data_IF_599276671263
#
_entry.id   IF_599276671263
#
_cell.length_a   1.000
_cell.length_b   1.000
_cell.length_c   1.000
_cell.angle_alpha   90.00
_cell.angle_beta   90.00
_cell.angle_gamma   90.00
#
_symmetry.space_group_name_H-M   'P 1'
#
loop_
_entity.id
_entity.type
_entity.pdbx_description
1 polymer ?
#
# COMPACT_ATOMS: atom_id res chain seq x y z
N UNK A 1 -69.59 -17.05 -10.38
CA UNK A 1 -70.24 -17.48 -11.52
C UNK A 1 -69.15 -17.97 -12.59
N UNK A 2 -68.73 -19.17 -13.32
CA UNK A 2 -67.83 -19.61 -14.41
C UNK A 2 -66.76 -19.80 -14.49
N UNK A 3 -65.88 -20.69 -13.59
CA UNK A 3 -66.24 -22.51 -14.64
C UNK A 3 -65.38 -22.15 -15.98
N UNK A 4 -64.40 -23.26 -16.02
CA UNK A 4 -63.45 -23.93 -16.71
C UNK A 4 -62.41 -22.98 -17.53
N UNK A 5 -61.45 -23.99 -18.35
CA UNK A 5 -61.31 -24.94 -18.61
C UNK A 5 -59.65 -25.48 -18.17
N UNK A 6 -59.60 -26.93 -18.12
CA UNK A 6 -58.79 -27.51 -17.70
C UNK A 6 -58.17 -27.99 -19.43
N UNK A 7 -56.70 -27.94 -19.81
CA UNK A 7 -56.66 -29.07 -21.09
C UNK A 7 -55.37 -29.75 -20.61
N UNK A 8 -55.27 -31.42 -20.42
CA UNK A 8 -54.76 -31.84 -19.93
C UNK A 8 -54.42 -33.07 -21.52
N UNK A 9 -53.06 -33.30 -22.01
CA UNK A 9 -53.25 -33.98 -23.00
C UNK A 9 -51.36 -34.78 -23.14
N UNK A 10 -51.45 -36.23 -23.33
CA UNK A 10 -50.43 -36.64 -22.33
C UNK A 10 -49.07 -37.48 -23.85
N UNK A 11 -48.47 -37.95 -23.39
CA UNK A 11 -47.54 -39.00 -23.33
C UNK A 11 -47.42 -39.23 -24.86
N UNK A 12 -46.61 -39.47 -25.45
CA UNK A 12 -45.95 -40.54 -26.28
C UNK A 12 -44.44 -40.82 -25.90
N UNK A 13 -44.16 -42.03 -25.77
CA UNK A 13 -42.88 -42.85 -25.69
C UNK A 13 -42.60 -43.05 -26.88
N UNK A 14 -41.29 -42.83 -27.65
CA UNK A 14 -40.42 -43.82 -28.64
C UNK A 14 -38.83 -43.65 -28.12
N UNK A 15 -39.19 -45.57 -27.74
CA UNK A 15 -37.41 -46.10 -27.73
C UNK A 15 -37.13 -46.33 -29.12
N UNK A 16 -36.29 -45.95 -29.59
CA UNK A 16 -35.28 -46.81 -30.89
C UNK A 16 -33.93 -47.02 -30.32
N UNK A 17 -33.54 -48.13 -30.07
CA UNK A 17 -32.68 -49.01 -29.61
C UNK A 17 -31.84 -49.02 -31.37
N UNK A 18 -30.86 -48.55 -31.55
CA UNK A 18 -29.78 -48.52 -32.57
C UNK A 18 -28.32 -48.78 -31.65
N UNK A 19 -27.84 -50.13 -31.57
CA UNK A 19 -26.63 -50.23 -31.76
C UNK A 19 -25.97 -50.10 -32.66
N UNK A 20 -24.71 -49.27 -32.64
CA UNK A 20 -24.00 -49.28 -33.45
C UNK A 20 -22.22 -49.40 -32.89
N UNK A 21 -21.51 -50.30 -32.87
CA UNK A 21 -20.46 -50.65 -33.03
C UNK A 21 -19.50 -49.47 -33.70
N UNK A 22 -18.73 -48.61 -32.87
CA UNK A 22 -17.69 -48.00 -33.64
C UNK A 22 -16.76 -47.28 -33.04
N UNK A 23 -15.72 -47.99 -32.47
CA UNK A 23 -14.20 -47.49 -32.66
C UNK A 23 -13.72 -46.10 -31.57
N UNK A 24 -13.39 -46.45 -30.53
CA UNK A 24 -13.08 -45.52 -29.45
C UNK A 24 -11.68 -45.05 -29.82
N UNK A 25 -11.42 -43.95 -30.79
CA UNK A 25 -10.37 -43.37 -30.90
C UNK A 25 -9.88 -42.75 -29.52
N UNK A 26 -8.76 -43.29 -29.10
CA UNK A 26 -8.36 -42.80 -27.37
C UNK A 26 -8.01 -40.92 -27.80
N UNK A 27 -8.41 -40.31 -27.60
CA UNK A 27 -8.17 -38.86 -27.13
C UNK A 27 -7.21 -38.75 -25.77
N UNK A 28 -5.57 -38.84 -26.79
CA UNK A 28 -4.79 -38.30 -25.72
C UNK A 28 -5.13 -36.79 -25.13
N UNK A 29 -5.56 -36.50 -24.23
CA UNK A 29 -6.01 -35.58 -23.29
C UNK A 29 -4.35 -35.23 -22.88
N UNK A 30 -3.35 -34.21 -23.62
CA UNK A 30 -2.36 -34.06 -22.83
C UNK A 30 -3.04 -32.93 -22.66
N UNK A 31 -3.24 -32.41 -20.96
CA UNK A 31 -2.93 -31.56 -20.47
C UNK A 31 -1.77 -30.67 -20.37
N UNK A 32 -1.12 -30.40 -21.15
CA UNK A 32 -0.39 -29.36 -21.65
C UNK A 32 -0.24 -28.60 -19.99
N UNK A 33 0.66 -28.86 -19.21
CA UNK A 33 0.63 -28.48 -17.91
C UNK A 33 1.60 -27.43 -18.38
N UNK A 34 1.35 -26.32 -19.04
CA UNK A 34 2.18 -24.88 -18.74
C UNK A 34 2.60 -24.66 -17.61
N UNK A 35 4.09 -24.88 -17.55
CA UNK A 35 5.01 -24.97 -16.26
C UNK A 35 4.56 -23.00 -16.25
N UNK A 36 4.19 -23.21 -15.31
CA UNK A 36 4.37 -21.54 -14.55
C UNK A 36 5.88 -21.09 -14.38
N UNK A 37 6.10 -20.63 -15.34
CA UNK A 37 7.80 -20.13 -14.79
C UNK A 37 7.67 -19.35 -13.79
N UNK A 38 8.22 -19.93 -12.40
CA UNK A 38 8.60 -19.50 -11.46
C UNK A 38 9.50 -18.02 -11.65
N UNK A 39 8.87 -16.59 -11.86
CA UNK A 39 9.54 -15.57 -11.61
C UNK A 39 10.04 -15.18 -10.34
N UNK A 40 11.59 -15.99 -10.12
CA UNK A 40 12.42 -15.77 -9.17
C UNK A 40 12.45 -13.32 -8.95
N UNK A 41 12.01 -13.34 -7.62
CA UNK A 41 12.11 -11.92 -7.01
C UNK A 41 13.38 -11.50 -7.32
N UNK A 42 13.86 -10.40 -7.46
CA UNK A 42 15.21 -10.24 -7.30
C UNK A 42 15.39 -10.46 -5.81
N UNK A 43 17.11 -10.76 -5.22
CA UNK A 43 17.43 -10.45 -3.91
C UNK A 43 17.01 -8.82 -3.17
N UNK A 44 16.21 -8.81 -2.64
CA UNK A 44 16.16 -7.73 -1.29
C UNK A 44 17.35 -7.69 -0.62
N UNK A 45 18.27 -6.38 -0.45
CA UNK A 45 18.82 -6.20 0.25
C UNK A 45 19.23 -5.55 1.33
N UNK A 46 19.04 -5.89 2.61
CA UNK A 46 18.53 -5.50 3.70
C UNK A 46 19.17 -4.09 4.71
N UNK A 47 20.74 -4.22 3.89
CA UNK A 47 21.67 -3.31 4.47
C UNK A 47 21.26 -2.05 4.03
N UNK A 48 21.28 -2.52 2.54
CA UNK A 48 20.75 -0.99 1.75
C UNK A 48 19.45 -0.51 2.59
N UNK A 49 18.11 -1.24 2.42
CA UNK A 49 17.39 -0.75 2.99
C UNK A 49 17.25 0.07 4.65
N UNK A 50 18.35 -0.40 4.83
CA UNK A 50 19.08 0.81 6.53
C UNK A 50 19.29 1.43 6.55
N UNK A 51 20.47 1.42 5.53
CA UNK A 51 21.05 2.79 4.96
C UNK A 51 20.08 3.71 4.63
N UNK A 52 18.84 3.63 3.63
CA UNK A 52 18.04 4.55 3.37
C UNK A 52 17.28 5.15 4.46
N UNK A 53 17.25 3.90 5.43
CA UNK A 53 16.68 4.70 6.81
C UNK A 53 17.82 5.72 7.58
N UNK A 54 19.22 5.22 8.19
CA UNK A 54 20.00 5.87 8.26
C UNK A 54 19.88 6.85 7.93
N UNK A 55 20.15 7.49 6.74
CA UNK A 55 19.94 8.87 6.04
C UNK A 55 19.32 9.65 6.36
N UNK A 56 17.88 9.10 6.00
CA UNK A 56 16.98 9.83 6.70
C UNK A 56 16.91 10.18 8.04
N UNK A 57 17.34 9.34 9.01
CA UNK A 57 17.46 9.72 10.51
C UNK A 57 18.62 10.90 10.54
N UNK A 58 19.51 10.59 9.56
CA UNK A 58 21.07 11.81 10.00
C UNK A 58 20.54 13.36 9.14
N UNK A 59 19.32 13.32 8.86
CA UNK A 59 19.13 14.72 8.68
C UNK A 59 18.18 15.42 9.48
N UNK A 60 17.78 14.38 10.40
CA UNK A 60 16.87 15.29 11.58
C UNK A 60 15.36 14.88 11.59
N UNK A 61 14.86 15.28 12.33
CA UNK A 61 13.03 14.96 12.56
C UNK A 61 12.65 15.81 10.95
N UNK A 62 11.83 14.85 10.23
CA UNK A 62 11.71 15.65 9.13
C UNK A 62 10.12 16.10 9.21
N UNK A 63 9.98 17.22 10.26
CA UNK A 63 8.56 18.24 10.76
C UNK A 63 8.68 18.71 9.38
N UNK A 64 7.59 18.92 8.67
CA UNK A 64 7.02 19.67 7.48
C UNK A 64 7.31 21.46 7.91
N UNK A 65 7.63 21.94 6.87
CA UNK A 65 8.26 23.23 7.05
C UNK A 65 9.38 23.24 7.69
N UNK A 66 10.34 22.58 8.03
CA UNK A 66 12.02 22.56 8.68
C UNK A 66 12.97 22.34 7.79
N UNK A 67 14.67 22.72 7.74
CA UNK A 67 14.95 22.52 6.56
C UNK A 67 15.25 20.98 6.67
N UNK A 68 14.95 20.24 7.34
CA UNK A 68 14.93 18.43 7.78
C UNK A 68 14.64 17.88 6.43
N UNK A 69 13.48 18.64 6.80
CA UNK A 69 12.12 17.74 5.93
C UNK A 69 12.20 18.28 4.38
N UNK A 70 13.21 19.92 4.18
CA UNK A 70 13.13 19.91 2.74
C UNK A 70 14.17 18.80 2.16
N UNK A 71 15.34 19.21 3.33
CA UNK A 71 16.71 18.31 2.25
C UNK A 71 16.22 17.10 1.84
N UNK A 72 15.75 16.34 3.13
CA UNK A 72 15.19 14.84 3.02
C UNK A 72 14.30 14.78 1.48
N UNK A 73 13.68 15.44 1.68
CA UNK A 73 12.75 15.64 0.26
C UNK A 73 13.69 15.73 -0.93
N UNK A 74 14.76 16.62 -1.20
CA UNK A 74 15.47 16.28 -2.06
C UNK A 74 15.97 15.21 -2.43
N UNK A 75 16.80 14.70 -1.06
CA UNK A 75 17.32 13.22 -1.00
C UNK A 75 16.56 12.29 -1.74
N UNK A 76 15.15 12.07 -1.17
CA UNK A 76 14.18 11.05 -1.76
C UNK A 76 14.09 10.84 -3.00
N UNK A 77 13.52 12.32 -3.61
CA UNK A 77 13.22 12.53 -4.84
C UNK A 77 14.61 12.22 -6.04
N UNK A 78 15.87 12.48 -5.13
CA UNK A 78 16.51 12.15 -6.36
C UNK A 78 17.15 10.73 -6.28
N UNK A 79 16.84 10.12 -5.16
CA UNK A 79 17.17 8.53 -5.09
C UNK A 79 16.19 7.76 -6.10
N UNK A 80 14.86 8.34 -6.34
CA UNK A 80 14.10 7.66 -7.49
C UNK A 80 14.40 8.03 -8.50
N UNK A 81 14.83 9.09 -8.80
CA UNK A 81 15.54 9.62 -10.00
C UNK A 81 16.35 8.53 -10.60
N UNK A 82 17.50 8.57 -9.83
CA UNK A 82 18.81 7.91 -9.71
C UNK A 82 18.32 6.23 -9.93
N UNK A 83 17.47 6.08 -9.58
CA UNK A 83 17.00 4.77 -9.80
C UNK A 83 15.71 4.07 -11.29
N UNK A 84 16.08 5.33 -11.68
CA UNK A 84 15.34 5.33 -12.96
C UNK A 84 13.29 5.72 -12.85
N UNK A 85 13.19 6.22 -12.08
CA UNK A 85 11.72 6.72 -12.09
C UNK A 85 11.88 7.71 -12.47
N UNK A 86 10.65 8.02 -13.17
CA UNK A 86 9.94 9.75 -13.76
C UNK A 86 9.55 10.37 -12.12
N UNK A 87 10.02 10.76 -11.47
CA UNK A 87 9.44 11.71 -10.34
C UNK A 87 8.79 12.73 -10.75
N UNK A 88 7.50 13.24 -9.94
CA UNK A 88 6.70 14.01 -9.66
C UNK A 88 6.56 14.34 -8.59
N UNK A 89 6.82 15.68 -7.89
CA UNK A 89 6.75 16.56 -6.86
C UNK A 89 5.37 17.28 -6.92
N UNK A 90 4.83 17.08 -5.88
CA UNK A 90 3.64 17.44 -5.50
C UNK A 90 3.72 18.19 -4.47
N UNK A 91 3.27 19.37 -4.57
CA UNK A 91 3.25 20.72 -3.60
C UNK A 91 2.41 21.29 -3.45
N UNK A 92 1.90 21.31 -1.85
CA UNK A 92 0.50 21.51 -1.66
C UNK A 92 0.66 22.30 -0.20
N UNK A 93 -0.20 23.40 -0.21
CA UNK A 93 -0.01 24.12 1.18
C UNK A 93 -1.29 23.60 2.03
N UNK A 94 -0.85 22.69 2.82
CA UNK A 94 -1.99 21.97 3.85
C UNK A 94 -2.30 22.53 5.09
N UNK A 95 -3.95 22.77 5.80
CA UNK A 95 -3.69 23.66 6.90
C UNK A 95 -4.11 22.50 7.89
N UNK A 96 -2.87 22.52 8.93
CA UNK A 96 -2.92 21.48 9.49
C UNK A 96 -4.25 21.65 11.11
N UNK A 97 -4.18 21.24 12.25
CA UNK A 97 -5.60 21.09 13.05
C UNK A 97 -5.38 22.15 14.00
N UNK A 98 -4.36 23.19 14.11
CA UNK A 98 -4.20 24.22 14.46
C UNK A 98 -3.65 25.45 13.72
N UNK A 99 -4.02 25.05 12.76
CA UNK A 99 -4.08 26.48 11.35
C UNK A 99 -2.67 26.72 10.85
N UNK A 100 -1.86 26.10 11.21
CA UNK A 100 -0.67 25.97 10.69
C UNK A 100 -0.48 25.62 8.91
N UNK A 101 0.21 26.49 8.35
CA UNK A 101 0.07 25.78 7.14
C UNK A 101 1.11 25.16 6.71
N UNK A 102 0.98 23.68 6.24
CA UNK A 102 2.12 22.95 5.96
C UNK A 102 2.60 23.27 4.31
N UNK A 103 4.10 23.21 4.19
CA UNK A 103 4.38 23.29 2.85
C UNK A 103 4.54 21.92 2.34
N UNK A 104 3.70 21.42 2.16
CA UNK A 104 3.39 19.58 1.81
C UNK A 104 4.12 19.39 0.57
N UNK A 105 4.81 18.32 0.08
CA UNK A 105 5.52 17.84 -0.88
C UNK A 105 5.41 16.31 -0.80
N UNK A 106 4.49 15.62 -1.19
CA UNK A 106 3.64 14.24 -1.75
C UNK A 106 4.98 13.96 -2.83
N UNK A 107 5.97 12.87 -2.81
CA UNK A 107 7.12 12.49 -3.77
C UNK A 107 6.90 11.20 -4.32
N UNK A 108 6.49 11.44 -5.93
CA UNK A 108 6.00 10.12 -6.30
C UNK A 108 7.43 9.46 -7.82
N UNK A 109 7.58 8.54 -7.05
CA UNK A 109 8.30 7.53 -8.87
C UNK A 109 7.44 6.83 -9.53
N UNK A 110 7.51 7.23 -10.11
CA UNK A 110 6.72 6.47 -11.53
C UNK A 110 7.62 5.60 -12.30
N UNK A 111 7.33 3.98 -12.15
CA UNK A 111 8.27 3.04 -13.29
C UNK A 111 7.07 2.81 -13.94
N UNK A 112 7.47 2.33 -15.61
CA UNK A 112 6.87 2.66 -17.07
C UNK A 112 5.41 3.02 -16.67
N UNK A 113 5.46 4.45 -16.91
CA UNK A 113 4.12 5.78 -16.44
C UNK A 113 3.25 5.18 -17.65
N UNK A 114 3.45 4.70 -18.71
CA UNK A 114 2.39 4.53 -20.02
C UNK A 114 1.90 3.36 -20.04
N UNK A 115 2.71 2.61 -18.61
CA UNK A 115 1.42 1.04 -18.41
C UNK A 115 0.23 1.57 -17.33
N UNK A 116 -0.82 1.03 -18.40
CA UNK A 116 -2.11 0.84 -17.59
C UNK A 116 -2.36 -0.27 -16.96
N UNK A 117 -1.28 -1.03 -16.89
CA UNK A 117 -1.75 -1.94 -15.58
C UNK A 117 -0.58 -1.61 -14.29
N UNK A 118 -0.88 -0.97 -13.53
CA UNK A 118 -0.04 -0.40 -12.64
C UNK A 118 -0.37 -0.72 -11.23
N UNK A 119 0.86 -0.99 -9.83
CA UNK A 119 0.19 -0.82 -8.83
C UNK A 119 1.02 0.11 -8.18
N UNK A 120 0.21 0.75 -6.90
CA UNK A 120 0.81 1.73 -5.79
C UNK A 120 1.60 1.13 -4.56
N UNK A 121 2.85 1.70 -4.58
CA UNK A 121 3.12 1.58 -3.60
C UNK A 121 3.50 2.67 -2.49
N UNK A 122 3.76 2.69 -1.29
CA UNK A 122 3.30 3.84 -0.21
C UNK A 122 3.87 3.79 0.78
N UNK A 123 4.16 4.54 1.14
CA UNK A 123 5.00 5.07 2.80
C UNK A 123 4.51 6.77 2.97
N UNK A 124 4.69 7.26 4.37
CA UNK A 124 4.70 8.55 4.23
C UNK A 124 6.30 8.52 5.20
N UNK A 125 6.54 10.06 4.85
CA UNK A 125 8.09 10.30 4.96
C UNK A 125 8.48 11.12 5.72
N UNK A 126 7.16 12.43 6.51
CA UNK A 126 7.61 13.09 7.13
C UNK A 126 7.63 12.33 8.72
N UNK A 127 8.07 13.10 9.89
CA UNK A 127 7.92 12.82 10.93
C UNK A 127 7.30 13.75 11.96
N UNK A 128 7.03 13.01 13.00
CA UNK A 128 5.93 13.98 14.42
C UNK A 128 6.58 14.97 14.89
N UNK A 129 5.72 15.88 14.69
CA UNK A 129 6.26 17.12 15.42
C UNK A 129 6.41 16.57 16.70
N UNK A 130 5.67 16.15 18.01
CA UNK A 130 5.74 15.72 19.16
C UNK A 130 5.92 14.21 19.98
N UNK A 131 6.50 14.49 20.59
CA UNK A 131 6.75 13.05 21.59
C UNK A 131 5.47 12.97 22.12
N UNK A 132 4.16 13.26 22.00
CA UNK A 132 2.54 12.91 22.92
C UNK A 132 2.17 11.96 24.11
N UNK A 133 3.73 10.95 23.35
CA UNK A 133 3.12 9.18 24.28
C UNK A 133 4.57 8.74 25.00
N UNK A 134 5.64 10.22 25.00
CA UNK A 134 6.56 9.80 26.15
C UNK A 134 6.19 10.08 27.08
N UNK A 135 6.89 8.75 28.34
CA UNK A 135 6.18 9.23 29.71
C UNK A 135 6.48 10.43 30.31
N UNK A 136 7.75 10.62 29.79
CA UNK A 136 7.97 12.42 30.61
C UNK A 136 7.43 13.32 29.49
N UNK A 137 6.73 14.38 30.25
CA UNK A 137 5.67 15.52 29.76
C UNK A 137 6.67 16.04 29.18
N UNK A 138 7.27 16.84 29.93
CA UNK A 138 8.83 17.51 29.17
C UNK A 138 9.00 16.97 27.81
N UNK A 139 8.77 16.26 27.31
CA UNK A 139 9.59 15.66 25.98
C UNK A 139 8.22 15.90 24.98
N UNK A 140 6.85 15.85 25.18
CA UNK A 140 5.37 16.12 24.51
C UNK A 140 5.99 16.91 23.64
N UNK A 141 6.50 18.49 23.38
CA UNK A 141 6.94 19.50 22.41
C UNK A 141 7.79 18.91 21.85
N UNK A 142 8.37 17.97 21.86
CA UNK A 142 9.90 17.73 21.37
C UNK A 142 9.45 17.14 19.71
N UNK A 143 10.03 17.49 18.80
CA UNK A 143 10.08 16.38 17.66
C UNK A 143 10.91 14.88 17.94
N UNK A 144 9.91 13.99 17.21
CA UNK A 144 10.11 12.64 17.35
C UNK A 144 11.42 12.34 16.02
N UNK A 145 12.66 12.04 15.85
CA UNK A 145 13.45 11.33 14.78
C UNK A 145 12.58 10.77 13.64
N UNK A 146 11.46 9.75 13.75
CA UNK A 146 10.44 9.15 13.03
C UNK A 146 11.18 8.38 12.34
N UNK A 147 12.18 7.26 12.81
CA UNK A 147 13.10 5.92 12.31
C UNK A 147 12.11 5.26 11.45
N UNK A 148 11.28 4.41 12.86
CA UNK A 148 10.77 3.35 12.50
C UNK A 148 9.47 4.22 11.91
N UNK A 149 8.80 4.78 12.48
CA UNK A 149 7.69 5.45 12.29
C UNK A 149 7.89 6.93 10.69
N UNK A 150 7.42 6.39 9.38
CA UNK A 150 8.00 6.72 8.30
C UNK A 150 9.03 6.38 7.71
N UNK A 151 10.45 6.69 8.42
CA UNK A 151 11.52 6.49 7.41
C UNK A 151 11.61 4.65 6.88
N UNK A 152 11.33 3.94 8.06
CA UNK A 152 11.60 2.48 7.53
C UNK A 152 10.78 2.27 6.67
N UNK A 153 9.38 2.52 6.16
CA UNK A 153 8.67 2.13 5.13
C UNK A 153 9.28 2.76 3.94
N UNK A 154 9.84 4.06 3.57
CA UNK A 154 10.30 4.52 3.06
C UNK A 154 11.62 3.53 2.29
N UNK A 155 12.27 3.30 3.23
CA UNK A 155 13.83 2.60 3.14
C UNK A 155 13.77 1.25 2.59
N UNK A 156 12.25 0.70 2.84
CA UNK A 156 11.98 -0.56 2.39
C UNK A 156 11.62 -0.49 0.77
N UNK A 157 10.98 0.75 0.75
CA UNK A 157 10.69 1.29 -0.96
C UNK A 157 11.57 1.73 -1.79
N UNK A 158 12.63 2.52 -1.19
CA UNK A 158 14.10 2.66 -1.79
C UNK A 158 14.63 1.40 -1.92
N UNK A 159 14.70 1.07 -1.34
CA UNK A 159 15.41 -0.76 -2.10
C UNK A 159 14.88 -1.62 -3.23
N UNK A 160 13.31 -1.50 -3.15
CA UNK A 160 12.51 -1.86 -4.37
C UNK A 160 12.78 -1.08 -5.37
N UNK A 161 13.08 0.22 -5.22
CA UNK A 161 13.45 1.26 -6.58
C UNK A 161 14.30 0.76 -6.63
N UNK A 162 15.31 0.73 -6.40
CA UNK A 162 17.09 0.11 -6.55
C UNK A 162 16.59 -1.52 -7.58
N UNK A 163 16.19 -2.22 -6.69
CA UNK A 163 15.85 -3.38 -7.58
C UNK A 163 14.72 -3.57 -8.71
N UNK A 164 13.67 -2.61 -8.98
CA UNK A 164 13.08 -2.15 -10.18
C UNK A 164 14.10 -1.77 -10.89
N UNK A 165 15.30 -0.83 -11.12
CA UNK A 165 16.21 -0.34 -11.97
C UNK A 165 17.00 -1.52 -12.42
N UNK A 166 17.35 -2.57 -11.78
CA UNK A 166 18.27 -3.55 -12.01
C UNK A 166 17.08 -4.98 -12.77
N UNK A 167 16.32 -4.89 -12.76
CA UNK A 167 14.86 -5.70 -13.15
C UNK A 167 13.69 -5.21 -13.37
N UNK A 168 13.29 -4.53 -14.79
CA UNK A 168 11.53 -3.90 -14.29
C UNK A 168 10.53 -5.11 -14.73
N UNK A 169 9.88 -4.92 -14.02
CA UNK A 169 8.61 -5.52 -13.57
C UNK A 169 7.96 -5.45 -14.88
N UNK A 170 6.77 -6.67 -15.62
CA UNK A 170 6.00 -6.32 -16.49
C UNK A 170 5.31 -5.11 -16.85
N UNK A 171 4.70 -4.69 -15.26
CA UNK A 171 4.07 -3.85 -14.97
C UNK A 171 4.44 -2.52 -14.36
N UNK A 172 3.45 -1.96 -14.54
CA UNK A 172 4.09 0.03 -14.03
C UNK A 172 3.69 0.00 -12.57
N UNK A 173 4.76 0.40 -12.08
CA UNK A 173 4.44 0.84 -10.31
C UNK A 173 4.51 1.76 -10.11
N UNK A 174 4.16 2.73 -9.38
CA UNK A 174 4.18 4.14 -8.86
C UNK A 174 4.68 3.81 -7.29
N UNK A 175 5.72 4.18 -6.91
CA UNK A 175 6.12 4.40 -5.67
C UNK A 175 5.70 5.66 -5.05
N UNK A 176 4.94 6.25 -4.10
CA UNK A 176 4.72 6.95 -3.65
C UNK A 176 5.13 7.37 -1.86
N UNK A 177 5.75 8.50 -1.66
CA UNK A 177 5.70 9.34 -0.16
C UNK A 177 5.24 10.42 -0.24
N UNK A 178 4.32 9.86 1.09
CA UNK A 178 3.09 10.71 1.18
C UNK A 178 4.10 11.64 2.58
N UNK A 179 3.55 12.72 2.67
CA UNK A 179 4.04 13.93 3.47
C UNK A 179 2.61 14.45 4.56
N UNK A 180 3.04 15.14 5.54
CA UNK A 180 2.16 15.90 6.51
C UNK A 180 1.09 14.42 6.81
N UNK A 181 1.54 13.61 6.83
CA UNK A 181 0.56 12.46 7.67
C UNK A 181 0.49 12.60 9.43
N UNK A 182 2.02 12.36 9.68
CA UNK A 182 2.30 12.81 11.10
C UNK A 182 1.68 13.85 11.87
N UNK A 183 1.11 15.05 11.34
CA UNK A 183 1.28 16.52 11.87
C UNK A 183 -0.44 16.83 12.12
N UNK A 184 -0.91 15.25 12.94
CA UNK A 184 -2.32 15.21 13.68
C UNK A 184 -2.09 16.02 15.01
N UNK A 185 -3.75 15.84 15.69
CA UNK A 185 -3.73 16.38 16.86
C UNK A 185 -3.15 15.37 17.58
N UNK A 186 -2.07 16.35 18.80
CA UNK A 186 -1.83 15.68 19.66
C UNK A 186 -2.53 15.02 21.53
N UNK A 187 -1.46 14.48 21.60
CA UNK A 187 -2.31 13.87 22.79
C UNK A 187 -2.82 14.93 24.01
N UNK A 188 -1.77 15.93 24.17
CA UNK A 188 -2.06 17.19 25.06
C UNK A 188 -2.83 18.21 24.28
N UNK A 189 -3.38 18.06 23.31
CA UNK A 189 -4.27 19.26 22.63
C UNK A 189 -5.39 18.67 23.54
N UNK A 190 -5.90 20.18 24.04
CA UNK A 190 -6.78 20.40 25.00
C UNK A 190 -8.66 21.32 24.28
N UNK A 191 -7.94 21.42 22.61
CA UNK A 191 -9.10 22.15 21.77
C UNK A 191 -9.89 21.01 21.41
N UNK A 192 -10.97 21.70 20.62
CA UNK A 192 -12.25 20.68 19.91
C UNK A 192 -11.91 20.19 19.32
N UNK A 193 -12.37 18.80 19.44
CA UNK A 193 -12.02 17.12 18.10
C UNK A 193 -12.02 18.15 16.64
N UNK A 194 -11.08 17.67 16.31
CA UNK A 194 -11.19 18.28 14.21
C UNK A 194 -11.09 16.22 14.02
N UNK A 195 -12.04 16.46 12.74
CA UNK A 195 -12.10 15.38 12.06
C UNK A 195 -10.88 14.88 10.83
N UNK A 196 -10.38 13.97 10.32
CA UNK A 196 -9.22 14.03 9.11
C UNK A 196 -7.92 15.19 9.38
N UNK A 197 -7.56 15.08 10.59
CA UNK A 197 -6.02 15.58 11.18
C UNK A 197 -5.15 15.14 10.58
N UNK A 198 -5.06 13.95 10.46
CA UNK A 198 -4.22 13.24 10.14
C UNK A 198 -3.76 12.74 8.51
N UNK A 199 -2.62 12.60 8.04
CA UNK A 199 -3.02 11.74 6.70
C UNK A 199 -3.15 13.07 5.76
N UNK A 200 -2.78 13.99 5.86
CA UNK A 200 -2.86 15.37 5.03
C UNK A 200 -2.48 15.19 3.49
N UNK A 201 -1.34 14.67 3.46
CA UNK A 201 -0.72 14.59 1.91
C UNK A 201 -1.25 13.02 1.34
N UNK A 202 -1.43 12.07 2.12
CA UNK A 202 -2.69 11.47 1.19
C UNK A 202 -3.70 11.43 0.57
N UNK A 203 -4.60 12.64 1.50
CA UNK A 203 -6.16 13.26 1.51
C UNK A 203 -6.31 14.09 0.03
N UNK A 204 -4.61 14.82 0.38
CA UNK A 204 -4.52 16.00 -0.77
C UNK A 204 -4.46 15.00 -2.65
N UNK A 205 -3.46 13.91 -2.16
CA UNK A 205 -2.80 13.22 -3.62
C UNK A 205 -4.29 12.66 -4.19
N UNK A 206 -5.09 11.67 -2.89
CA UNK A 206 -5.78 11.27 -3.36
C UNK A 206 -7.27 11.77 -4.33
N UNK A 207 -7.14 12.94 -3.62
CA UNK A 207 -7.94 14.10 -4.73
C UNK A 207 -7.83 14.75 -5.56
N UNK A 208 -6.61 14.88 -5.75
CA UNK A 208 -5.85 15.46 -6.88
C UNK A 208 -4.81 14.74 -7.50
N UNK A 209 -4.49 13.27 -7.77
CA UNK A 209 -3.71 12.41 -8.55
C UNK A 209 -2.07 13.59 -8.93
N UNK A 210 -1.18 12.80 -9.24
CA UNK A 210 -0.43 13.78 -9.77
C UNK A 210 -0.19 13.45 -11.58
N UNK A 211 -1.23 12.30 -12.16
CA UNK A 211 -1.83 12.08 -13.32
C UNK A 211 -3.05 11.88 -13.41
N UNK A 212 -3.88 13.00 -14.34
CA UNK A 212 -5.24 12.64 -14.85
C UNK A 212 -5.67 11.24 -14.65
N UNK A 213 -6.52 11.47 -14.34
CA UNK A 213 -7.48 9.67 -14.56
C UNK A 213 -6.54 8.21 -14.08
N UNK A 214 -5.67 8.82 -12.88
CA UNK A 214 -5.15 8.01 -11.80
C UNK A 214 -5.75 6.97 -11.95
N UNK A 215 -5.61 5.36 -11.95
CA UNK A 215 -5.88 4.51 -11.57
C UNK A 215 -4.86 2.98 -10.86
N UNK A 216 -4.83 2.48 -10.01
CA UNK A 216 -3.59 1.49 -9.56
C UNK A 216 -4.72 0.37 -9.50
N UNK A 217 -4.60 -1.11 -9.59
CA UNK A 217 -5.32 -2.26 -9.44
C UNK A 217 -5.29 -2.92 -8.16
N UNK A 218 -4.54 -2.09 -7.14
CA UNK A 218 -4.65 -2.35 -5.81
C UNK A 218 -2.99 -1.22 -5.04
N UNK A 219 -2.94 -0.90 -3.68
CA UNK A 219 -1.72 -0.73 -3.40
C UNK A 219 -1.73 -1.20 -1.80
N UNK A 220 0.13 -0.97 -1.42
CA UNK A 220 0.56 -1.48 -0.42
C UNK A 220 1.04 -0.49 0.18
N UNK A 221 0.56 -0.23 1.38
CA UNK A 221 1.45 0.59 2.29
C UNK A 221 2.04 0.19 3.05
N UNK A 222 3.51 0.75 3.27
CA UNK A 222 3.98 0.13 4.43
C UNK A 222 4.44 1.62 5.47
N UNK A 223 4.03 1.39 7.16
CA UNK A 223 4.42 2.05 7.98
C UNK A 223 4.85 1.32 9.08
N UNK A 224 5.90 1.44 9.92
CA UNK A 224 6.41 1.00 11.15
C UNK A 224 6.92 -0.72 10.78
N UNK A 225 7.51 -0.55 9.90
CA UNK A 225 8.14 -2.02 9.35
C UNK A 225 9.27 -2.15 9.65
N UNK A 226 10.17 -1.70 10.29
CA UNK A 226 11.69 -1.73 10.79
C UNK A 226 12.16 -2.34 12.14
N UNK A 227 10.79 -2.27 13.10
CA UNK A 227 10.90 -2.72 14.73
C UNK A 227 11.67 -4.47 13.96
N UNK A 228 12.54 -4.16 15.43
CA UNK A 228 13.20 -5.54 15.69
C UNK A 228 11.53 -6.69 16.21
N UNK A 229 11.50 -7.84 15.07
CA UNK A 229 10.74 -8.73 15.91
C UNK A 229 9.21 -8.83 15.59
N UNK A 230 9.10 -7.62 14.62
CA UNK A 230 8.01 -7.01 13.96
C UNK A 230 7.33 -8.16 14.09
N UNK A 231 5.72 -7.79 14.03
CA UNK A 231 4.98 -8.55 13.59
C UNK A 231 3.77 -8.25 12.90
N UNK A 232 3.16 -8.65 11.86
CA UNK A 232 1.84 -7.80 10.84
C UNK A 232 0.75 -8.87 10.95
N UNK A 233 -0.44 -8.18 11.17
CA UNK A 233 -1.47 -8.54 11.25
C UNK A 233 -2.66 -8.56 10.47
N UNK A 234 -3.60 -9.00 10.22
CA UNK A 234 -4.35 -8.36 9.55
C UNK A 234 -5.37 -6.88 9.70
N UNK A 235 -4.76 -6.00 9.31
CA UNK A 235 -5.75 -5.01 9.53
C UNK A 235 -7.31 -4.31 9.18
N UNK A 236 -7.85 -4.10 10.01
CA UNK A 236 -9.43 -4.13 9.75
C UNK A 236 -9.90 -3.53 8.36
N UNK A 237 -9.53 -2.17 8.18
CA UNK A 237 -9.86 -1.20 7.18
C UNK A 237 -9.37 -2.24 5.47
N UNK A 238 -8.20 -2.86 5.84
CA UNK A 238 -7.49 -3.67 4.30
C UNK A 238 -8.10 -4.85 4.29
N UNK A 239 -8.77 -5.35 5.63
CA UNK A 239 -9.81 -6.70 5.78
C UNK A 239 -11.08 -6.72 4.93
N UNK A 240 -11.38 -5.06 4.87
CA UNK A 240 -12.61 -4.76 4.13
C UNK A 240 -12.77 -4.91 2.67
N UNK A 241 -11.86 -3.92 2.33
CA UNK A 241 -11.20 -2.35 0.81
C UNK A 241 -10.57 -3.34 0.33
N UNK A 242 -9.72 -4.11 1.24
CA UNK A 242 -8.35 -5.12 0.00
C UNK A 242 -8.07 -6.69 0.11
N UNK A 243 -9.10 -7.11 0.71
CA UNK A 243 -8.92 -8.59 1.56
C UNK A 243 -8.13 -9.81 0.63
N UNK A 244 -8.57 -9.26 -0.70
CA UNK A 244 -7.82 -10.66 -1.60
C UNK A 244 -6.67 -10.17 -1.83
N UNK A 245 -5.91 -8.75 -1.77
CA UNK A 245 -4.38 -8.56 -1.91
C UNK A 245 -3.74 -8.65 -0.88
N UNK A 246 -4.41 -8.71 0.44
CA UNK A 246 -4.17 -8.78 1.34
C UNK A 246 -3.74 -10.13 2.35
N UNK A 247 -4.82 -11.10 1.35
CA UNK A 247 -4.39 -12.30 1.78
C UNK A 247 -3.49 -12.86 0.88
N UNK A 248 -3.26 -12.37 -0.06
CA UNK A 248 -2.03 -12.93 -1.23
C UNK A 248 -0.90 -12.48 -0.57
N UNK A 249 -0.48 -11.50 -0.16
CA UNK A 249 0.57 -10.93 0.84
C UNK A 249 0.90 -11.72 1.52
N UNK A 250 0.17 -11.70 2.44
CA UNK A 250 0.62 -12.66 3.51
C UNK A 250 0.40 -14.27 3.41
N UNK A 251 -0.11 -15.10 2.15
CA UNK A 251 0.56 -15.91 1.49
C UNK A 251 1.75 -16.10 1.07
N UNK A 252 2.05 -15.44 0.12
CA UNK A 252 3.31 -15.27 -0.39
C UNK A 252 4.41 -15.39 1.12
N UNK A 253 3.87 -14.42 1.90
CA UNK A 253 5.16 -14.56 3.27
C UNK A 253 5.20 -15.52 3.76
N UNK A 254 4.29 -16.23 3.96
CA UNK A 254 4.46 -17.71 4.49
C UNK A 254 4.83 -19.10 3.47
N UNK A 255 4.98 -19.22 2.19
CA UNK A 255 5.56 -19.64 1.13
C UNK A 255 6.99 -19.21 1.11
N UNK A 256 7.13 -18.31 1.18
CA UNK A 256 8.93 -17.44 1.72
C UNK A 256 9.33 -17.91 2.95
N UNK A 257 8.63 -18.38 3.74
CA UNK A 257 8.80 -18.65 5.56
C UNK A 257 8.90 -17.69 6.35
N UNK A 258 8.16 -16.67 6.16
CA UNK A 258 7.99 -15.53 6.72
C UNK A 258 6.86 -15.52 7.76
N UNK A 259 6.26 -16.27 7.98
CA UNK A 259 4.93 -16.74 8.85
C UNK A 259 4.76 -16.49 9.82
N UNK A 260 6.02 -16.65 11.00
CA UNK A 260 6.05 -16.27 12.04
C UNK A 260 5.80 -14.46 12.39
N UNK A 261 6.88 -13.93 11.21
CA UNK A 261 6.55 -12.38 11.13
C UNK A 261 4.78 -12.01 10.67
N UNK A 262 4.31 -12.81 9.77
CA UNK A 262 2.75 -12.37 8.75
C UNK A 262 1.77 -13.20 9.52
N UNK A 263 1.65 -12.73 10.72
CA UNK A 263 0.39 -13.47 11.90
C UNK A 263 -1.11 -12.92 10.79
N UNK A 264 -1.85 -14.78 10.53
CA UNK A 264 -3.29 -14.68 10.18
C UNK A 264 -4.56 -14.54 10.75
N UNK A 265 -3.97 -13.67 12.08
CA UNK A 265 -5.19 -13.09 12.95
C UNK A 265 -5.31 -11.60 12.73
N UNK A 266 -7.02 -10.94 13.60
CA UNK A 266 -7.41 -9.64 13.44
C UNK A 266 -6.15 -9.41 14.17
N UNK A 267 -6.06 -7.66 13.42
CA UNK A 267 -4.56 -7.21 14.11
C UNK A 267 -5.75 -5.51 14.66
N UNK A 268 -6.68 -5.30 14.29
CA UNK A 268 -8.09 -4.39 14.80
C UNK A 268 -7.41 -3.20 13.49
N UNK A 269 -8.29 -2.00 13.66
CA UNK A 269 -8.08 -1.15 13.09
C UNK A 269 -7.23 -0.15 12.90
N UNK A 270 -6.60 0.52 12.00
CA UNK A 270 -5.73 1.84 12.46
C UNK A 270 -5.83 2.89 11.17
N UNK A 271 -6.22 4.27 11.69
CA UNK A 271 -6.31 5.41 10.69
C UNK A 271 -4.81 5.78 10.39
N UNK A 272 -4.56 5.50 9.07
CA UNK A 272 -3.84 5.72 7.96
C UNK A 272 -3.83 6.61 6.63
N UNK A 273 -3.00 6.90 5.81
CA UNK A 273 -3.15 6.74 4.49
C UNK A 273 -3.73 5.98 3.86
N UNK A 274 -3.88 4.75 3.87
CA UNK A 274 -4.46 3.82 3.13
C UNK A 274 -5.71 4.14 2.91
N UNK A 275 -6.61 4.86 4.78
CA UNK A 275 -8.03 4.71 4.32
C UNK A 275 -8.41 5.95 3.06
N UNK A 276 -7.73 6.99 3.37
CA UNK A 276 -8.05 7.65 2.56
C UNK A 276 -7.69 7.70 0.65
N UNK A 277 -6.62 7.09 0.73
CA UNK A 277 -6.73 6.21 -1.04
C UNK A 277 -7.72 5.54 -1.21
N UNK A 278 -7.92 4.50 -0.48
CA UNK A 278 -9.01 3.64 -0.56
C UNK A 278 -10.25 4.46 -0.96
N UNK A 279 -10.86 5.47 0.17
CA UNK A 279 -12.06 6.08 0.18
C UNK A 279 -12.28 7.00 -0.75
N UNK A 280 -10.66 7.91 -1.49
CA UNK A 280 -11.15 9.26 -2.18
C UNK A 280 -10.57 8.88 -3.23
N UNK A 281 -9.45 7.84 -3.71
CA UNK A 281 -9.42 8.07 -5.17
C UNK A 281 -9.80 6.13 -5.34
N UNK A 282 -10.23 5.55 -4.82
CA UNK A 282 -11.07 4.50 -4.84
C UNK A 282 -10.28 3.28 -5.41
N UNK A 283 -8.71 3.14 -4.84
CA UNK A 283 -7.51 2.06 -5.02
C UNK A 283 -7.54 1.39 -4.18
N UNK A 284 -8.09 0.37 -3.65
CA UNK A 284 -7.67 -1.01 -2.62
C UNK A 284 -6.48 -1.54 -2.38
N UNK A 285 -6.34 -0.68 -0.53
CA UNK A 285 -4.67 -0.78 -0.10
C UNK A 285 -4.59 -1.59 0.73
N UNK A 286 -3.61 -2.73 0.96
CA UNK A 286 -3.24 -3.49 1.78
C UNK A 286 -2.49 -2.71 2.78
N UNK A 287 -2.71 -2.59 4.11
CA UNK A 287 -1.93 -2.02 5.07
C UNK A 287 -0.70 -2.89 5.50
N UNK A 288 0.37 -2.68 6.06
CA UNK A 288 1.51 -3.28 6.60
C UNK A 288 1.95 -2.55 8.01
N UNK A 289 1.22 -2.68 8.76
CA UNK A 289 2.09 -1.76 10.18
C UNK A 289 2.32 -2.81 11.30
N UNK A 290 3.54 -3.08 12.22
CA UNK A 290 4.03 -3.21 13.20
C UNK A 290 2.04 -3.36 14.43
N UNK A 291 1.97 -4.33 14.86
CA UNK A 291 1.31 -4.46 15.94
C UNK A 291 1.96 -4.25 16.95
N UNK A 292 1.84 -2.90 17.63
CA UNK A 292 2.72 -3.38 19.54
C UNK A 292 2.18 -4.12 20.14
#
# INVERSE_FOLDING_TARGET
MKIRNVLVIPFLLLVLTAVSCGNSKSRNDRTETVDKEVIKAPEFDADSAYQYIQVQADFGPRVPNTQAHKECGEYLAGQLEKFGAKVYNQYADLIAYDGTILKSRNIIGAYKPESKKRILLCAHWDSRPYADNDPDPKNHHTPILGVNDGASGVGVLLEIARQIQKEQPALGIDIVFFDSEDYGIPEFYDGKYKQDTWCLGSQYWARTPHVQNYNARYGILLDMVGGKDATFYYEGYSARTARSEMKKIWKKAHELGYGKYFVKEDGGETVDDHIYVNKLARIPVSYTHLTL
#
